data_IF_029149281896
#
_entry.id   IF_029149281896
#
_cell.length_a   1.000
_cell.length_b   1.000
_cell.length_c   1.000
_cell.angle_alpha   90.00
_cell.angle_beta   90.00
_cell.angle_gamma   90.00
#
_symmetry.space_group_name_H-M   'P 1'
#
loop_
_entity.id
_entity.type
_entity.pdbx_description
1 polymer ?
#
# COMPACT_ATOMS: atom_id res chain seq x y z
N UNK A 1 18.32 43.86 -4.99
CA UNK A 1 18.49 42.48 -3.82
C UNK A 1 17.05 42.55 -4.69
N UNK A 2 16.60 41.04 -5.29
CA UNK A 2 14.91 40.81 -5.86
C UNK A 2 14.36 40.60 -4.10
N UNK A 3 13.14 41.09 -3.75
CA UNK A 3 12.59 41.20 -2.96
C UNK A 3 11.80 39.97 -2.71
N UNK A 4 12.16 38.62 -3.48
CA UNK A 4 11.07 37.70 -3.93
C UNK A 4 10.77 36.71 -3.07
N UNK A 5 11.45 36.90 -1.60
CA UNK A 5 11.20 35.83 -0.69
C UNK A 5 10.68 36.65 0.76
N UNK A 6 10.28 37.74 0.55
CA UNK A 6 9.75 38.38 1.67
C UNK A 6 8.55 38.08 2.62
N UNK A 7 7.63 37.42 1.52
CA UNK A 7 6.78 36.98 2.30
C UNK A 7 6.48 35.46 2.39
N UNK A 8 7.39 35.16 2.70
CA UNK A 8 7.76 33.43 3.70
C UNK A 8 7.94 33.90 5.27
N UNK A 9 7.22 33.73 6.10
CA UNK A 9 6.88 33.71 7.36
C UNK A 9 6.67 32.23 7.89
N UNK A 10 7.34 31.87 8.67
CA UNK A 10 7.66 30.91 9.44
C UNK A 10 6.29 30.17 9.46
N UNK A 11 6.19 28.94 9.90
CA UNK A 11 4.93 28.31 9.66
C UNK A 11 4.16 28.14 11.00
N UNK A 12 3.02 28.32 10.52
CA UNK A 12 1.82 28.44 11.35
C UNK A 12 1.51 27.70 12.65
N UNK A 13 1.60 26.76 12.38
CA UNK A 13 1.70 25.28 13.37
C UNK A 13 2.74 25.14 14.09
N UNK A 14 2.06 25.04 15.35
CA UNK A 14 3.01 25.27 16.71
C UNK A 14 3.49 23.70 17.00
N UNK A 15 3.78 23.10 15.85
CA UNK A 15 4.42 21.89 15.91
C UNK A 15 5.61 21.76 16.19
N UNK A 16 6.42 21.20 17.53
CA UNK A 16 8.14 21.11 17.89
C UNK A 16 8.67 19.72 16.70
N UNK A 17 9.19 20.59 15.38
CA UNK A 17 9.66 20.19 14.84
C UNK A 17 11.69 20.35 15.25
N UNK A 18 12.70 19.22 15.14
CA UNK A 18 14.02 19.59 15.76
C UNK A 18 14.72 20.98 14.42
N UNK A 19 14.37 20.70 13.28
CA UNK A 19 14.29 21.45 12.59
C UNK A 19 13.59 22.72 11.57
N UNK A 20 12.54 22.54 12.21
CA UNK A 20 11.30 23.18 11.36
C UNK A 20 10.08 22.86 10.49
N UNK A 21 9.03 22.98 10.52
CA UNK A 21 8.45 22.51 8.89
C UNK A 21 8.51 22.96 8.05
N UNK A 22 8.16 22.62 6.82
CA UNK A 22 8.25 23.09 5.07
C UNK A 22 6.90 24.15 5.36
N UNK A 23 7.95 25.64 4.90
CA UNK A 23 6.34 26.53 4.62
C UNK A 23 5.69 26.26 3.55
N UNK A 24 4.25 26.25 3.75
CA UNK A 24 3.31 26.05 2.64
C UNK A 24 3.00 27.28 1.42
N UNK A 25 3.39 28.02 1.41
CA UNK A 25 3.18 29.45 0.03
C UNK A 25 5.13 28.67 -0.53
N UNK A 26 6.20 28.40 0.19
CA UNK A 26 7.18 28.20 -1.09
C UNK A 26 6.47 26.83 -1.71
N UNK A 27 6.36 25.49 -0.53
CA UNK A 27 5.42 24.48 -1.48
C UNK A 27 4.39 24.98 -2.18
N UNK A 28 3.29 25.53 -2.45
CA UNK A 28 2.39 26.07 -3.62
C UNK A 28 3.01 26.37 -4.63
N UNK A 29 4.29 27.45 -4.21
CA UNK A 29 5.23 28.04 -5.63
C UNK A 29 5.34 27.01 -6.22
N UNK A 30 6.27 26.17 -5.65
CA UNK A 30 6.82 25.07 -6.66
C UNK A 30 5.96 23.95 -7.13
N UNK A 31 4.60 23.89 -6.83
CA UNK A 31 3.78 23.00 -7.53
C UNK A 31 2.96 23.79 -8.44
N UNK A 32 2.70 24.97 -8.26
CA UNK A 32 1.90 25.74 -9.69
C UNK A 32 2.99 25.70 -10.30
N UNK A 33 3.98 25.74 -10.43
CA UNK A 33 5.41 25.75 -11.56
C UNK A 33 5.18 24.54 -12.24
N UNK A 34 4.72 23.49 -11.68
CA UNK A 34 5.56 22.45 -12.41
C UNK A 34 4.24 21.23 -12.58
N UNK A 35 2.88 21.70 -12.22
CA UNK A 35 1.48 20.68 -11.70
C UNK A 35 0.41 21.86 -12.79
N UNK A 36 -0.46 20.96 -13.17
CA UNK A 36 -1.80 20.72 -12.73
C UNK A 36 -2.49 20.83 -11.92
N UNK A 37 -3.93 21.23 -11.96
CA UNK A 37 -5.13 20.54 -11.30
C UNK A 37 -5.47 18.90 -11.63
N UNK A 38 -5.50 18.20 -10.66
CA UNK A 38 -5.64 16.71 -10.76
C UNK A 38 -4.08 16.10 -10.91
N UNK A 39 -3.03 16.28 -11.20
CA UNK A 39 -1.54 15.94 -11.24
C UNK A 39 -1.67 15.36 -9.76
N UNK A 40 -0.45 14.33 -9.62
CA UNK A 40 -0.01 13.80 -8.70
C UNK A 40 1.47 14.18 -8.34
N UNK A 41 0.97 14.60 -6.53
CA UNK A 41 2.31 15.02 -6.24
C UNK A 41 3.51 13.50 -5.29
N UNK A 42 4.42 13.74 -5.56
CA UNK A 42 5.04 13.09 -4.81
C UNK A 42 6.08 13.10 -3.45
N UNK A 43 6.19 13.50 -2.85
CA UNK A 43 7.20 13.57 -1.27
C UNK A 43 7.62 12.12 -0.59
N UNK A 44 9.05 12.08 -0.93
CA UNK A 44 9.27 10.69 0.07
C UNK A 44 10.04 11.01 1.43
N UNK A 45 9.81 12.67 1.68
CA UNK A 45 10.67 12.57 2.78
C UNK A 45 9.63 13.61 3.19
N UNK A 46 7.94 13.07 3.68
CA UNK A 46 6.86 14.11 4.02
C UNK A 46 7.32 14.59 5.34
N UNK A 47 7.72 14.11 5.96
CA UNK A 47 8.27 15.23 7.47
C UNK A 47 6.97 15.53 8.32
N UNK A 48 6.61 16.59 7.73
CA UNK A 48 4.91 16.60 8.61
C UNK A 48 3.58 16.74 7.99
N UNK A 49 3.82 16.55 6.53
CA UNK A 49 2.68 16.78 5.97
C UNK A 49 2.61 17.89 5.28
N UNK A 50 3.32 18.52 4.97
CA UNK A 50 3.52 20.08 4.59
C UNK A 50 2.93 19.88 2.48
N UNK A 51 4.01 19.07 1.81
CA UNK A 51 3.72 19.05 0.74
C UNK A 51 1.95 18.09 0.12
N UNK A 52 1.69 17.53 1.50
CA UNK A 52 0.36 16.91 0.53
C UNK A 52 -0.79 17.76 1.39
N UNK A 53 -0.37 18.35 2.43
CA UNK A 53 -1.39 18.92 2.60
C UNK A 53 -2.09 20.27 1.43
N UNK A 54 -0.39 20.85 1.04
CA UNK A 54 -0.88 21.84 0.03
C UNK A 54 -1.15 21.49 -1.11
N UNK A 55 -0.80 20.38 -1.71
CA UNK A 55 -0.99 19.68 -2.76
C UNK A 55 -2.69 19.48 -3.18
N UNK A 56 -3.07 18.87 -1.78
CA UNK A 56 -4.53 18.58 -1.36
C UNK A 56 -5.00 19.71 -2.07
N UNK A 57 -4.95 21.10 -0.76
CA UNK A 57 -5.81 22.11 -0.97
C UNK A 57 -5.40 22.66 -2.23
N UNK A 58 -4.78 22.75 -3.39
CA UNK A 58 -4.47 23.17 -4.73
C UNK A 58 -5.60 22.08 -5.34
N UNK A 59 -5.88 20.97 -5.03
CA UNK A 59 -6.86 19.75 -5.57
C UNK A 59 -5.45 19.10 -7.05
N UNK A 60 -4.53 18.71 -6.14
CA UNK A 60 -3.72 17.43 -6.82
C UNK A 60 -4.12 16.54 -5.97
N UNK A 61 -3.46 15.64 -6.51
CA UNK A 61 -3.23 14.24 -5.77
C UNK A 61 -2.06 13.89 -5.58
N UNK A 62 -1.86 12.85 -4.40
CA UNK A 62 -0.21 12.98 -3.80
C UNK A 62 -0.13 11.47 -3.14
N UNK A 63 1.05 11.34 -2.49
CA UNK A 63 1.44 10.18 -2.22
C UNK A 63 2.78 11.04 -1.42
N UNK A 64 2.31 10.52 -0.12
CA UNK A 64 3.51 10.85 0.77
C UNK A 64 4.16 9.70 1.27
N UNK A 65 5.44 9.81 1.73
CA UNK A 65 5.80 8.08 2.46
C UNK A 65 6.94 9.07 3.74
N UNK A 66 6.79 8.56 4.76
CA UNK A 66 7.48 8.78 6.03
C UNK A 66 7.49 7.76 6.54
N UNK A 67 8.94 7.83 7.39
CA UNK A 67 9.05 6.64 8.50
C UNK A 67 9.38 7.06 9.89
N UNK A 68 8.89 6.38 10.76
CA UNK A 68 8.95 6.97 11.98
C UNK A 68 7.24 7.19 12.54
N UNK A 69 7.56 7.51 14.34
CA UNK A 69 6.03 7.84 14.73
C UNK A 69 5.63 9.05 14.47
N UNK A 70 5.99 10.39 13.94
CA UNK A 70 5.79 11.31 13.37
C UNK A 70 4.79 10.98 12.07
N UNK A 71 4.85 9.74 11.94
CA UNK A 71 3.59 9.77 10.54
C UNK A 71 2.05 10.11 11.53
N UNK A 72 2.29 8.88 12.91
CA UNK A 72 1.04 9.25 13.82
C UNK A 72 0.08 10.29 14.45
N UNK A 73 1.63 10.79 14.64
CA UNK A 73 2.00 12.00 15.74
C UNK A 73 1.43 13.43 14.48
N UNK A 74 1.81 13.59 13.49
CA UNK A 74 1.69 14.86 12.65
C UNK A 74 1.37 15.10 11.67
N UNK A 75 1.59 13.93 10.85
CA UNK A 75 1.37 13.78 9.32
C UNK A 75 -0.47 13.74 9.45
N UNK A 76 -0.76 12.00 10.23
CA UNK A 76 -1.81 11.75 9.76
C UNK A 76 -3.42 13.04 10.47
N UNK A 77 -2.54 13.68 11.81
CA UNK A 77 -3.39 14.74 12.05
C UNK A 77 -3.42 15.70 12.01
N UNK A 78 -2.18 16.63 10.80
CA UNK A 78 -2.58 18.00 9.55
C UNK A 78 -3.68 17.10 8.75
N UNK A 79 -3.33 15.89 8.08
CA UNK A 79 -3.85 15.63 7.04
C UNK A 79 -5.59 15.70 7.69
N UNK A 80 -6.04 14.93 8.42
CA UNK A 80 -7.06 15.00 8.92
C UNK A 80 -7.74 16.47 9.21
N UNK A 81 -6.71 17.64 9.82
CA UNK A 81 -7.26 18.62 10.03
C UNK A 81 -7.18 19.56 8.38
N UNK A 82 -6.73 19.04 7.31
CA UNK A 82 -6.79 19.98 6.60
C UNK A 82 -8.39 18.96 5.57
N UNK A 83 -8.29 17.61 5.86
CA UNK A 83 -9.87 17.53 5.10
C UNK A 83 -11.01 17.68 6.08
N UNK A 84 -10.56 18.05 6.88
CA UNK A 84 -11.86 19.08 7.93
C UNK A 84 -12.14 20.18 7.38
N UNK A 85 -10.73 21.03 6.73
CA UNK A 85 -11.32 22.49 6.27
C UNK A 85 -10.72 23.36 7.25
N UNK A 86 -9.49 22.93 7.69
CA UNK A 86 -8.37 24.05 8.23
C UNK A 86 -8.55 25.21 7.51
N UNK A 87 -7.81 26.36 8.47
CA UNK A 87 -7.87 27.23 7.51
C UNK A 87 -6.40 28.16 7.88
N UNK A 88 -5.34 27.20 7.87
CA UNK A 88 -4.43 27.77 8.04
C UNK A 88 -3.32 27.48 6.75
N UNK A 89 -1.86 28.24 6.97
CA UNK A 89 -1.22 28.02 5.37
C UNK A 89 -1.79 29.06 4.44
N UNK A 90 -2.18 27.80 2.91
CA UNK A 90 -2.90 28.63 1.94
C UNK A 90 -4.01 28.46 1.76
N UNK A 91 -4.83 28.17 3.27
CA UNK A 91 -6.19 27.61 2.63
C UNK A 91 -7.03 28.65 2.79
N UNK A 92 -6.83 29.98 2.98
CA UNK A 92 -7.74 31.30 2.80
C UNK A 92 -7.47 31.79 1.56
N UNK A 93 -6.57 31.43 0.43
CA UNK A 93 -5.37 31.78 -0.22
C UNK A 93 -6.15 31.26 -2.14
N UNK A 94 -6.73 29.57 -1.65
CA UNK A 94 -7.49 29.00 -2.33
C UNK A 94 -8.69 28.40 -1.73
N UNK A 95 -9.66 29.28 -1.06
CA UNK A 95 -10.93 29.54 -0.37
C UNK A 95 -11.36 27.94 0.08
N UNK A 96 -9.90 27.12 0.45
CA UNK A 96 -10.46 26.21 1.00
C UNK A 96 -11.26 25.74 2.18
N UNK A 97 -12.19 24.75 1.61
CA UNK A 97 -13.36 24.29 2.59
C UNK A 97 -13.11 23.05 3.58
N UNK A 98 -12.46 22.20 3.22
CA UNK A 98 -12.38 20.61 3.34
C UNK A 98 -12.83 20.08 2.19
N UNK A 99 -12.67 18.91 2.72
CA UNK A 99 -13.45 17.79 1.81
C UNK A 99 -12.47 16.56 1.45
N UNK A 100 -12.59 15.11 0.49
CA UNK A 100 -11.71 14.56 -0.41
C UNK A 100 -11.22 13.59 1.27
N UNK A 101 -10.01 12.88 0.97
CA UNK A 101 -9.99 11.72 1.71
C UNK A 101 -7.92 11.11 1.77
N UNK A 102 -7.86 10.39 2.45
CA UNK A 102 -6.28 9.69 1.94
C UNK A 102 -6.41 8.27 2.66
N UNK A 103 -5.64 7.70 2.53
CA UNK A 103 -5.37 6.14 2.17
C UNK A 103 -4.31 6.27 2.91
N UNK A 104 -3.95 5.25 4.63
CA UNK A 104 -2.47 5.18 5.14
C UNK A 104 -2.45 3.77 5.08
N UNK A 105 -1.36 3.53 4.72
CA UNK A 105 -0.80 2.18 4.74
C UNK A 105 0.71 2.38 5.90
N UNK A 106 1.11 0.94 5.98
CA UNK A 106 2.40 0.37 6.35
C UNK A 106 2.86 -0.23 5.72
N UNK A 107 4.41 -0.35 5.76
CA UNK A 107 5.01 -1.21 5.29
C UNK A 107 5.25 -2.40 5.92
N UNK A 108 4.93 -3.89 5.79
CA UNK A 108 4.45 -4.56 6.43
C UNK A 108 6.28 -5.33 6.60
N UNK A 109 6.44 -6.16 7.51
CA UNK A 109 7.32 -7.36 7.80
C UNK A 109 7.78 -8.03 6.29
N UNK A 110 8.59 -8.39 5.87
CA UNK A 110 8.47 -9.47 5.22
C UNK A 110 8.08 -10.68 4.96
N UNK A 111 7.13 -10.86 3.90
CA UNK A 111 6.37 -12.25 4.10
C UNK A 111 7.25 -13.37 4.16
N UNK A 112 8.58 -13.74 3.38
CA UNK A 112 9.09 -14.75 3.50
C UNK A 112 10.52 -14.22 4.58
N UNK A 113 10.91 -15.40 5.30
CA UNK A 113 12.37 -14.96 5.47
C UNK A 113 13.10 -16.03 5.47
N UNK A 114 14.77 -16.24 5.83
CA UNK A 114 15.59 -17.36 5.90
C UNK A 114 14.74 -17.87 7.15
N UNK A 115 15.24 -19.29 7.18
CA UNK A 115 14.88 -20.24 8.30
C UNK A 115 16.34 -19.87 9.18
N UNK A 116 15.96 -19.99 10.30
CA UNK A 116 17.38 -19.96 11.51
C UNK A 116 18.10 -21.26 11.35
N UNK A 117 17.62 -22.40 11.01
CA UNK A 117 18.91 -23.87 11.10
C UNK A 117 18.57 -24.50 9.36
N UNK A 118 17.66 -24.28 8.29
CA UNK A 118 17.51 -24.80 7.25
C UNK A 118 17.76 -23.88 6.61
N UNK A 119 18.58 -24.04 5.23
CA UNK A 119 18.77 -23.20 3.65
C UNK A 119 17.78 -23.45 3.32
N UNK A 120 16.59 -23.00 3.67
CA UNK A 120 14.95 -22.43 3.01
C UNK A 120 14.49 -21.03 3.44
N UNK A 121 14.00 -20.45 2.64
CA UNK A 121 12.75 -19.65 2.94
C UNK A 121 11.66 -20.22 3.69
N UNK A 122 10.98 -19.48 4.56
CA UNK A 122 9.77 -20.04 5.21
C UNK A 122 8.55 -18.34 5.31
N UNK A 123 7.56 -18.47 6.20
CA UNK A 123 6.78 -17.88 6.06
C UNK A 123 7.26 -16.44 7.54
N UNK A 124 7.31 -15.88 7.37
CA UNK A 124 7.33 -15.08 8.39
C UNK A 124 5.96 -15.11 9.79
N UNK A 125 7.26 -15.74 10.74
CA UNK A 125 6.09 -16.61 11.89
C UNK A 125 4.96 -14.89 12.54
N UNK A 126 5.35 -13.72 12.47
CA UNK A 126 4.05 -12.88 12.66
C UNK A 126 2.75 -12.48 11.76
N UNK A 127 2.97 -13.21 11.02
CA UNK A 127 1.54 -13.38 9.45
C UNK A 127 0.84 -14.06 10.26
N UNK A 128 -0.26 -14.21 10.26
CA UNK A 128 -1.91 -14.67 11.13
C UNK A 128 -1.73 -15.12 9.06
N UNK A 129 -2.91 -16.27 9.24
CA UNK A 129 -3.50 -16.63 8.09
C UNK A 129 -3.84 -15.75 6.93
N UNK A 130 -4.66 -14.94 7.89
CA UNK A 130 -5.08 -14.07 7.07
C UNK A 130 -4.51 -12.91 6.55
N UNK A 131 -3.45 -12.27 7.36
CA UNK A 131 -2.37 -11.81 6.62
C UNK A 131 -1.80 -12.24 5.56
N UNK A 132 -1.43 -13.05 6.01
CA UNK A 132 -1.08 -14.02 4.57
C UNK A 132 -1.31 -14.38 3.23
N UNK A 133 -3.05 -14.49 4.08
CA UNK A 133 -3.74 -14.57 2.30
C UNK A 133 -3.72 -13.59 1.90
N UNK A 134 -4.06 -12.13 2.46
CA UNK A 134 -3.84 -10.59 2.21
C UNK A 134 -2.96 -10.74 1.37
N UNK A 135 -1.58 -10.93 1.76
CA UNK A 135 -0.46 -10.56 1.43
C UNK A 135 -0.49 -11.05 0.22
N UNK A 136 -0.23 -12.48 -0.09
CA UNK A 136 -0.35 -13.31 -1.08
C UNK A 136 -1.37 -13.06 -2.49
N UNK A 137 -2.71 -12.53 -1.84
CA UNK A 137 -3.64 -11.57 -2.93
C UNK A 137 -2.82 -10.48 -3.40
N UNK A 138 -2.59 -9.39 -2.56
CA UNK A 138 -1.66 -8.15 -3.18
C UNK A 138 -0.61 -8.72 -4.29
N UNK A 139 0.26 -9.39 -3.96
CA UNK A 139 1.46 -10.45 -5.03
C UNK A 139 0.98 -10.79 -6.39
N UNK A 140 -0.53 -11.23 -5.96
CA UNK A 140 -1.19 -11.97 -7.16
C UNK A 140 -1.78 -10.91 -7.83
N UNK A 141 -1.88 -9.54 -7.39
CA UNK A 141 -2.67 -8.48 -8.43
C UNK A 141 -4.25 -8.84 -8.00
N UNK A 142 -4.55 -9.50 -6.90
CA UNK A 142 -5.88 -10.05 -6.37
C UNK A 142 -6.51 -8.95 -5.56
N UNK A 143 -7.63 -8.05 -5.69
CA UNK A 143 -8.17 -7.63 -4.13
C UNK A 143 -8.54 -8.79 -2.84
N UNK A 144 -8.15 -8.69 -1.69
CA UNK A 144 -8.93 -9.40 -1.10
C UNK A 144 -9.82 -8.97 -0.33
N UNK A 145 -10.86 -9.89 -0.28
CA UNK A 145 -12.32 -10.04 0.18
C UNK A 145 -12.45 -11.78 -0.03
N UNK A 146 -12.31 -11.60 1.21
CA UNK A 146 -12.55 -13.44 1.60
C UNK A 146 -14.13 -13.78 1.71
N UNK A 147 -14.81 -14.85 0.58
CA UNK A 147 -16.59 -15.10 0.46
C UNK A 147 -15.95 -16.44 0.20
N UNK A 148 -16.55 -17.45 1.15
CA UNK A 148 -17.00 -18.83 1.34
C UNK A 148 -15.53 -19.41 1.59
N UNK A 149 -14.71 -20.08 0.39
CA UNK A 149 -13.24 -20.73 0.42
C UNK A 149 -12.38 -19.92 -0.35
N UNK A 150 -13.32 -18.56 -1.05
CA UNK A 150 -12.12 -17.91 -1.80
C UNK A 150 -11.69 -16.61 -0.98
N UNK A 151 -10.33 -16.50 -0.85
CA UNK A 151 -9.83 -15.21 -0.31
C UNK A 151 -9.62 -14.10 -1.21
N UNK A 152 -9.65 -13.72 -2.52
CA UNK A 152 -9.91 -12.77 -2.98
C UNK A 152 -10.34 -12.89 -4.63
N UNK A 153 -10.56 -11.47 -5.25
CA UNK A 153 -11.04 -11.70 -7.15
C UNK A 153 -10.17 -10.62 -7.94
N UNK A 154 -9.95 -10.96 -8.82
CA UNK A 154 -9.45 -10.13 -9.92
C UNK A 154 -10.67 -9.36 -10.91
N UNK A 155 -10.62 -8.73 -11.40
CA UNK A 155 -11.17 -7.85 -12.34
C UNK A 155 -11.41 -8.67 -13.83
N UNK A 156 -10.68 -10.06 -13.75
CA UNK A 156 -11.38 -11.06 -14.96
C UNK A 156 -11.90 -12.44 -14.43
N UNK A 157 -12.79 -12.12 -13.29
CA UNK A 157 -13.62 -13.28 -12.79
C UNK A 157 -12.35 -14.10 -12.19
N UNK A 158 -11.66 -14.16 -11.73
CA UNK A 158 -10.80 -14.70 -11.33
C UNK A 158 -10.76 -15.45 -9.52
N UNK A 159 -10.45 -16.16 -9.15
CA UNK A 159 -10.73 -16.00 -7.75
C UNK A 159 -9.22 -16.69 -7.26
N UNK A 160 -8.68 -16.47 -6.27
CA UNK A 160 -7.84 -16.81 -5.24
C UNK A 160 -8.05 -17.96 -4.00
N UNK A 161 -7.38 -18.72 -3.40
CA UNK A 161 -7.54 -19.39 -2.44
C UNK A 161 -6.32 -19.84 -1.82
N UNK A 162 -5.85 -19.63 -0.73
CA UNK A 162 -4.50 -19.79 0.24
C UNK A 162 -4.90 -21.03 0.95
N UNK A 163 -3.97 -22.18 1.15
CA UNK A 163 -4.16 -22.86 2.28
C UNK A 163 -2.82 -23.68 2.55
N UNK A 164 -3.21 -23.82 4.08
CA UNK A 164 -2.10 -24.66 4.78
C UNK A 164 -2.37 -25.93 4.33
N UNK A 165 -3.38 -26.50 3.62
CA UNK A 165 -3.80 -28.14 3.57
C UNK A 165 -2.90 -28.71 2.87
N UNK A 166 -3.19 -30.22 2.93
CA UNK A 166 -2.32 -30.79 1.56
C UNK A 166 -3.64 -30.83 0.23
N UNK A 167 -2.89 -30.47 -0.61
CA UNK A 167 -4.01 -30.32 -1.64
C UNK A 167 -3.48 -31.81 -2.57
N UNK A 168 -4.58 -31.86 -2.92
CA UNK A 168 -4.45 -32.99 -3.63
C UNK A 168 -6.03 -33.40 -4.58
N UNK A 169 -6.14 -34.20 -5.51
CA UNK A 169 -7.42 -33.76 -6.25
C UNK A 169 -8.70 -33.82 -5.81
N UNK A 170 -9.19 -34.12 -4.84
CA UNK A 170 -10.17 -34.68 -4.25
C UNK A 170 -10.57 -33.15 -3.17
N UNK A 171 -9.24 -32.63 -3.02
CA UNK A 171 -9.40 -31.10 -2.58
C UNK A 171 -9.91 -29.88 -3.74
N UNK A 172 -9.22 -30.13 -4.14
CA UNK A 172 -8.96 -29.20 -5.76
C UNK A 172 -10.55 -29.42 -6.01
N UNK A 173 -11.37 -30.69 -6.48
CA UNK A 173 -12.58 -30.48 -6.60
C UNK A 173 -13.78 -30.01 -5.77
N UNK A 174 -13.81 -29.96 -4.59
CA UNK A 174 -14.07 -29.86 -3.31
C UNK A 174 -14.26 -28.53 -3.55
N UNK A 175 -13.26 -27.23 -3.77
CA UNK A 175 -13.08 -25.95 -3.60
C UNK A 175 -13.82 -25.56 -5.17
N UNK A 176 -13.44 -26.54 -5.83
CA UNK A 176 -14.11 -25.94 -7.40
C UNK A 176 -15.65 -26.07 -7.72
N UNK A 177 -16.55 -26.66 -6.89
CA UNK A 177 -17.53 -27.43 -6.92
C UNK A 177 -18.54 -26.07 -7.60
N UNK A 178 -18.53 -25.31 -7.25
CA UNK A 178 -19.33 -23.45 -7.60
C UNK A 178 -18.86 -22.45 -8.33
N UNK A 179 -17.63 -22.85 -8.86
CA UNK A 179 -17.11 -22.82 -10.06
C UNK A 179 -17.63 -22.30 -11.73
N UNK A 180 -17.88 -21.21 -12.20
CA UNK A 180 -18.57 -20.98 -13.41
C UNK A 180 -17.42 -21.54 -14.05
N UNK A 181 -17.84 -21.86 -15.31
CA UNK A 181 -17.25 -22.25 -16.61
C UNK A 181 -16.27 -21.39 -17.26
N UNK A 182 -16.44 -19.84 -16.85
CA UNK A 182 -15.94 -18.44 -17.55
C UNK A 182 -14.95 -18.08 -16.15
N UNK A 183 -15.07 -18.91 -14.72
CA UNK A 183 -14.00 -18.12 -13.82
C UNK A 183 -12.58 -19.31 -13.57
N UNK A 184 -11.79 -18.68 -13.00
CA UNK A 184 -10.51 -19.62 -12.77
C UNK A 184 -9.67 -19.48 -11.99
N UNK A 185 -9.32 -20.20 -11.11
CA UNK A 185 -9.03 -20.25 -9.95
C UNK A 185 -7.34 -20.66 -9.95
N UNK A 186 -6.62 -20.03 -8.89
CA UNK A 186 -5.33 -20.08 -8.38
C UNK A 186 -5.48 -20.00 -6.77
N UNK A 187 -4.92 -21.52 -6.55
CA UNK A 187 -4.87 -22.44 -5.55
C UNK A 187 -3.10 -22.44 -4.79
N UNK A 188 -2.91 -21.13 -4.52
CA UNK A 188 -1.76 -21.13 -3.01
C UNK A 188 -1.61 -22.33 -1.87
N UNK A 189 -0.59 -22.87 -1.77
CA UNK A 189 -0.38 -24.05 -0.62
C UNK A 189 0.64 -24.41 -0.69
N UNK A 190 1.15 -24.47 0.89
CA UNK A 190 2.55 -25.21 0.84
C UNK A 190 2.35 -26.63 0.69
N UNK A 191 2.01 -27.25 0.90
CA UNK A 191 1.87 -29.06 0.48
C UNK A 191 1.20 -29.30 -0.61
N UNK A 192 1.64 -30.15 -1.97
CA UNK A 192 0.21 -30.73 -2.87
C UNK A 192 1.19 -32.19 -2.94
N UNK A 193 -0.10 -32.87 -3.66
CA UNK A 193 0.06 -33.83 -4.57
C UNK A 193 0.98 -34.08 -5.82
N UNK A 194 1.95 -34.91 -5.90
CA UNK A 194 2.90 -34.80 -7.11
C UNK A 194 2.06 -35.49 -8.27
N UNK A 195 2.25 -34.74 -9.67
CA UNK A 195 1.69 -35.15 -10.78
C UNK A 195 0.05 -35.24 -10.57
N UNK A 196 -0.65 -34.26 -10.05
CA UNK A 196 -1.82 -34.07 -10.20
C UNK A 196 -2.43 -33.46 -11.48
N UNK A 197 -3.76 -34.11 -12.27
CA UNK A 197 -4.30 -33.67 -13.31
C UNK A 197 -5.12 -32.61 -13.08
N UNK A 198 -4.91 -31.14 -13.61
CA UNK A 198 -5.86 -29.99 -13.48
C UNK A 198 -6.58 -29.80 -14.17
N UNK A 199 -8.32 -29.56 -14.45
CA UNK A 199 -8.81 -28.46 -15.28
C UNK A 199 -7.76 -27.34 -16.14
N UNK A 200 -8.03 -27.00 -17.09
CA UNK A 200 -7.35 -25.67 -17.71
C UNK A 200 -7.69 -24.30 -16.93
N UNK A 201 -8.69 -24.27 -16.30
CA UNK A 201 -8.62 -23.04 -15.24
C UNK A 201 -8.50 -23.10 -14.40
N UNK A 202 -7.65 -24.40 -13.47
CA UNK A 202 -7.72 -23.98 -12.29
C UNK A 202 -6.00 -24.32 -12.56
N UNK A 203 -4.90 -23.26 -11.63
CA UNK A 203 -3.72 -22.73 -11.27
C UNK A 203 -2.91 -23.42 -9.73
N UNK A 204 -2.33 -24.35 -9.66
CA UNK A 204 -1.56 -24.53 -8.27
C UNK A 204 -0.27 -23.86 -8.11
N UNK A 205 -0.07 -23.16 -7.06
CA UNK A 205 1.54 -22.49 -6.97
C UNK A 205 1.63 -22.80 -5.38
N UNK A 206 3.21 -22.96 -5.13
CA UNK A 206 3.99 -23.32 -3.79
C UNK A 206 4.14 -22.25 -3.02
N UNK A 207 4.36 -22.28 -1.92
CA UNK A 207 4.60 -21.22 -1.33
C UNK A 207 5.88 -22.11 -0.38
N UNK A 208 7.32 -21.73 -0.35
CA UNK A 208 7.32 -20.06 -0.62
C UNK A 208 8.02 -20.41 -2.05
N UNK A 209 8.38 -21.14 -3.00
CA UNK A 209 9.04 -21.38 -4.09
C UNK A 209 8.79 -20.30 -5.23
N UNK A 210 7.28 -20.23 -5.45
CA UNK A 210 6.60 -19.44 -6.48
C UNK A 210 6.31 -17.57 -5.93
N UNK A 211 6.34 -17.74 -4.77
CA UNK A 211 6.79 -16.44 -3.95
C UNK A 211 7.87 -15.61 -4.50
N UNK A 212 8.99 -16.95 -4.17
CA UNK A 212 10.27 -15.94 -4.09
C UNK A 212 10.68 -15.56 -5.72
N UNK A 213 10.13 -16.58 -6.55
CA UNK A 213 10.29 -16.42 -8.09
C UNK A 213 9.59 -14.57 -8.20
N UNK A 214 8.69 -14.25 -7.42
CA UNK A 214 8.12 -12.80 -7.51
C UNK A 214 8.79 -11.68 -7.14
N UNK A 215 9.29 -11.70 -6.07
CA UNK A 215 9.52 -11.03 -5.35
C UNK A 215 11.35 -11.12 -5.62
N UNK A 216 11.94 -9.52 -5.88
CA UNK A 216 13.73 -9.58 -5.64
C UNK A 216 13.99 -9.02 -4.17
N UNK A 217 14.24 -10.50 -3.49
CA UNK A 217 14.55 -10.65 -1.84
C UNK A 217 16.05 -10.32 -1.82
N UNK A 218 17.01 -9.35 -3.03
CA UNK A 218 18.31 -9.16 -2.96
C UNK A 218 18.11 -8.05 -3.14
N UNK A 219 18.16 -7.05 -2.51
CA UNK A 219 18.34 -5.74 -2.59
C UNK A 219 20.38 -5.98 -2.60
N UNK A 220 20.65 -5.42 -3.52
CA UNK A 220 22.05 -4.88 -3.47
C UNK A 220 22.57 -4.78 -2.34
N UNK A 221 22.78 -4.47 -1.20
CA UNK A 221 23.33 -4.18 -0.36
C UNK A 221 24.93 -4.39 -0.21
N UNK A 222 25.39 -3.20 -0.92
CA UNK A 222 27.09 -2.56 -1.16
C UNK A 222 26.68 -1.46 -0.33
#
# INVERSE_FOLDING_TARGET
>A
MDTIWTDLTSSAFNWKFPNGEKNEKLIERIISMITNEGDIVLDSFLGSGTTAAVAHKMKRRWIGIEKGDHCYTHCINRLIDVIDGEQSGISRDFNWQGGGGFKFYELAEPLLIKNPILPIYQINPVYTFDMMAEAICKLEGFKYSPVGEYHGISSENRFIHVTNQFVNSSYVISITKNLDKHQSLLIYCTKKQSKMILPDNIEIKKIPKDLLEKCSFESEGM
#
